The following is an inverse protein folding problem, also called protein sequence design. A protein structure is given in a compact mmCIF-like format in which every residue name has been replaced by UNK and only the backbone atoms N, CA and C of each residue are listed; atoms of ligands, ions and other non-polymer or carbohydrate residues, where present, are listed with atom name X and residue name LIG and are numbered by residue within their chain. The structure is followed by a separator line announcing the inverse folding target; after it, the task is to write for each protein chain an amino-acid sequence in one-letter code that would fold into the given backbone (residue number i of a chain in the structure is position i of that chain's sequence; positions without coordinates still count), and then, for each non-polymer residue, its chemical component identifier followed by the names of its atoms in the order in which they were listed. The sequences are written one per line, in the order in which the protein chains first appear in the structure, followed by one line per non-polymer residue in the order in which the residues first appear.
data_IF_364794863764
#
_entry.id   IF_364794863764
#
_cell.length_a   1.000
_cell.length_b   1.000
_cell.length_c   1.000
_cell.angle_alpha   90.00
_cell.angle_beta   90.00
_cell.angle_gamma   90.00
#
_symmetry.space_group_name_H-M   'P 1'
#
loop_
_entity.id
_entity.type
_entity.pdbx_description
1 polymer ?
#
# COMPACT_ATOMS: atom_id res chain seq x y z
N UNK A 1 -2.72 -19.35 16.80
CA UNK A 1 -2.69 -18.37 16.41
C UNK A 1 -1.48 -17.86 15.26
N UNK A 2 -0.47 -17.78 15.79
CA UNK A 2 0.88 -17.87 14.83
C UNK A 2 0.72 -18.53 13.51
N UNK A 3 -0.01 -20.08 13.72
CA UNK A 3 0.50 -20.66 13.02
C UNK A 3 -0.85 -20.78 11.89
N UNK A 4 -1.68 -19.81 12.03
CA UNK A 4 -2.95 -19.41 11.06
C UNK A 4 -2.24 -18.45 10.24
N UNK A 5 -1.40 -17.57 10.75
CA UNK A 5 -0.68 -16.74 10.11
C UNK A 5 0.04 -17.28 9.07
N UNK A 6 1.03 -17.86 9.80
CA UNK A 6 1.94 -18.74 8.72
C UNK A 6 1.15 -19.54 7.40
N UNK A 7 -0.04 -20.43 7.89
CA UNK A 7 -0.59 -20.78 6.75
C UNK A 7 -1.60 -19.78 5.93
N UNK A 8 -2.30 -18.73 6.76
CA UNK A 8 -2.70 -17.77 5.40
C UNK A 8 -1.76 -17.16 4.27
N UNK A 9 -0.07 -16.76 5.35
CA UNK A 9 1.13 -16.53 4.14
C UNK A 9 1.16 -18.19 3.29
N UNK A 10 1.28 -18.98 3.47
CA UNK A 10 1.31 -20.46 2.52
C UNK A 10 0.73 -20.24 1.27
N UNK A 11 -1.09 -19.74 1.80
CA UNK A 11 -2.02 -19.92 0.79
C UNK A 11 -1.92 -18.83 -0.22
N UNK A 12 -1.50 -17.69 0.36
CA UNK A 12 -1.21 -16.20 -0.47
C UNK A 12 0.13 -16.81 -1.23
N UNK A 13 1.49 -17.18 -1.21
CA UNK A 13 2.37 -17.90 -1.04
C UNK A 13 1.93 -18.45 -3.27
N UNK A 14 1.04 -19.40 -3.01
CA UNK A 14 0.54 -20.50 -3.78
C UNK A 14 -0.83 -19.84 -4.66
N UNK A 15 -0.82 -18.49 -4.54
CA UNK A 15 -2.10 -17.87 -5.55
C UNK A 15 -3.39 -17.80 -4.77
N UNK A 16 -3.78 -18.46 -3.53
CA UNK A 16 -5.06 -18.98 -2.77
C UNK A 16 -5.43 -18.07 -1.65
N UNK A 17 -5.55 -16.67 -2.79
CA UNK A 17 -6.23 -15.66 -2.09
C UNK A 17 -7.62 -15.57 -0.95
N UNK A 18 -8.24 -16.38 -1.77
CA UNK A 18 -9.80 -16.22 -1.09
C UNK A 18 -9.78 -17.58 0.12
N UNK A 19 -8.96 -18.53 0.03
CA UNK A 19 -8.57 -19.16 0.95
C UNK A 19 -7.94 -18.74 2.30
N UNK A 20 -6.77 -17.49 1.61
CA UNK A 20 -6.19 -17.19 2.86
C UNK A 20 -7.19 -16.32 4.14
N UNK A 21 -8.18 -15.18 2.79
CA UNK A 21 -9.01 -14.40 3.45
C UNK A 21 -9.80 -15.21 4.49
N UNK A 22 -10.52 -16.48 4.09
CA UNK A 22 -10.90 -16.99 4.81
C UNK A 22 -10.68 -17.65 6.08
N UNK A 23 -9.32 -17.90 6.27
CA UNK A 23 -8.49 -18.25 7.60
C UNK A 23 -8.34 -16.59 8.24
N UNK A 24 -7.83 -15.38 7.21
CA UNK A 24 -7.14 -14.35 8.35
C UNK A 24 -8.88 -13.83 8.66
N UNK A 25 -10.00 -13.63 8.45
CA UNK A 25 -11.07 -13.50 8.71
C UNK A 25 -11.34 -13.87 9.82
N UNK A 26 -11.35 -15.49 10.57
CA UNK A 26 -11.65 -15.89 11.46
C UNK A 26 -10.47 -15.49 12.58
N UNK A 27 -9.27 -14.88 12.57
CA UNK A 27 -8.60 -14.24 13.49
C UNK A 27 -9.42 -13.74 14.41
N UNK A 28 -9.59 -13.68 15.70
CA UNK A 28 -9.66 -12.22 17.05
C UNK A 28 -8.85 -12.41 17.91
N UNK A 29 -8.58 -11.13 18.54
CA UNK A 29 -7.94 -11.22 20.31
C UNK A 29 -6.56 -11.20 19.64
N UNK A 30 -6.25 -10.17 18.56
CA UNK A 30 -4.76 -11.18 18.22
C UNK A 30 -3.70 -9.52 19.32
N UNK A 31 -2.54 -10.20 19.27
CA UNK A 31 -1.61 -9.14 19.95
C UNK A 31 -1.14 -8.18 18.65
N UNK A 32 -1.11 -7.06 19.42
CA UNK A 32 -0.68 -5.46 17.95
C UNK A 32 0.04 -6.43 16.65
N UNK A 33 0.85 -6.79 17.31
CA UNK A 33 1.86 -7.23 16.19
C UNK A 33 1.57 -8.20 15.00
N UNK A 34 0.80 -9.15 15.42
CA UNK A 34 -0.05 -9.93 14.76
C UNK A 34 -1.16 -9.83 14.02
N UNK A 35 -2.17 -8.94 14.82
CA UNK A 35 -3.33 -7.56 14.05
C UNK A 35 -2.48 -6.83 12.93
N UNK A 36 -1.42 -6.59 12.94
CA UNK A 36 -1.05 -6.05 11.89
C UNK A 36 -0.16 -6.71 10.48
N UNK A 37 0.24 -7.92 11.08
CA UNK A 37 0.08 -9.00 9.61
C UNK A 37 -0.91 -9.28 9.26
N UNK A 38 -2.03 -9.40 10.27
CA UNK A 38 -3.13 -10.01 9.36
C UNK A 38 -4.11 -9.33 8.67
N UNK A 39 -3.77 -7.44 8.90
CA UNK A 39 -4.37 -6.36 7.91
C UNK A 39 -3.62 -6.60 6.97
N UNK A 40 -2.49 -6.50 6.72
CA UNK A 40 -1.42 -6.57 6.02
C UNK A 40 -1.72 -7.68 4.75
N UNK A 41 -1.97 -8.82 5.37
CA UNK A 41 -2.31 -9.83 4.42
C UNK A 41 -3.55 -9.79 3.79
N UNK A 42 -4.71 -9.21 4.55
CA UNK A 42 -6.20 -8.62 4.51
C UNK A 42 -6.17 -8.27 3.27
N UNK A 43 -5.30 -7.14 3.24
CA UNK A 43 -5.18 -5.77 1.97
C UNK A 43 -4.84 -6.34 1.02
N UNK A 44 -3.44 -7.09 1.05
CA UNK A 44 -3.07 -7.91 -0.14
C UNK A 44 -3.88 -8.88 -1.08
N UNK A 45 -4.58 -9.68 0.32
CA UNK A 45 -5.50 -10.73 -0.80
C UNK A 45 -7.00 -9.90 -1.20
N UNK A 46 -7.38 -9.40 -0.82
CA UNK A 46 -8.28 -8.01 -1.31
C UNK A 46 -7.78 -7.82 -2.69
N UNK A 47 -6.22 -6.71 -2.96
CA UNK A 47 -5.71 -6.55 -3.70
C UNK A 47 -5.76 -7.44 -5.07
N UNK A 48 -5.23 -8.23 -4.86
CA UNK A 48 -5.05 -9.31 -5.68
C UNK A 48 -6.28 -10.13 -5.89
N UNK A 49 -7.17 -9.50 -5.51
CA UNK A 49 -8.78 -10.81 -5.34
C UNK A 49 -9.31 -9.52 -6.80
N UNK A 50 -8.66 -8.55 -6.80
CA UNK A 50 -9.52 -6.88 -7.31
C UNK A 50 -10.31 -6.58 -6.78
N UNK A 51 -10.75 -6.56 -5.28
CA UNK A 51 -11.63 -5.76 -4.28
C UNK A 51 -10.42 -5.35 -3.47
N UNK A 52 -10.54 -3.89 -5.12
CA UNK A 52 -9.87 -2.91 -4.61
C UNK A 52 -10.18 -1.79 -3.16
N UNK A 53 -11.48 -1.82 -3.14
CA UNK A 53 -12.00 -0.97 -1.89
C UNK A 53 -12.07 -1.78 -0.57
N UNK A 54 -11.98 -2.93 -0.37
CA UNK A 54 -11.42 -3.55 0.99
C UNK A 54 -10.10 -3.54 0.85
N UNK A 55 -9.52 -3.72 -0.15
CA UNK A 55 -8.12 -3.80 -0.12
C UNK A 55 -7.43 -2.09 0.87
N UNK A 56 -7.91 -1.15 0.17
CA UNK A 56 -8.09 0.68 0.86
C UNK A 56 -8.36 0.22 2.26
N UNK A 57 -9.58 -0.14 2.78
CA UNK A 57 -10.05 0.04 3.55
C UNK A 57 -9.12 -0.52 4.82
N UNK A 58 -8.73 -1.40 4.49
CA UNK A 58 -8.02 -2.99 5.34
C UNK A 58 -6.48 -2.13 5.40
N UNK A 59 -5.66 -1.48 4.28
CA UNK A 59 -4.79 -0.75 4.33
C UNK A 59 -4.81 0.13 5.13
N UNK A 60 -5.76 1.16 5.23
CA UNK A 60 -6.46 2.04 5.73
C UNK A 60 -5.94 1.66 7.36
N UNK A 61 -7.12 1.07 7.82
CA UNK A 61 -6.86 0.02 9.09
C UNK A 61 -5.53 0.26 9.17
N UNK A 62 -4.38 -0.74 9.06
CA UNK A 62 -3.41 -0.89 9.54
C UNK A 62 -2.65 0.16 9.30
N UNK A 63 -2.94 1.29 8.57
CA UNK A 63 -1.95 3.01 8.38
C UNK A 63 -2.36 3.64 10.21
N UNK A 64 -3.58 3.39 10.66
CA UNK A 64 -4.08 3.76 11.80
C UNK A 64 -3.29 3.38 12.91
N UNK A 65 -2.67 1.86 12.65
CA UNK A 65 -1.85 1.03 13.56
C UNK A 65 -0.65 1.80 14.15
N UNK A 66 -0.14 2.09 12.48
CA UNK A 66 1.35 1.50 12.00
C UNK A 66 1.45 2.39 10.65
N UNK A 67 1.75 3.85 11.14
CA UNK A 67 1.71 4.54 9.68
C UNK A 67 3.32 4.46 8.97
N UNK A 68 3.87 3.99 9.75
CA UNK A 68 5.03 3.33 9.27
C UNK A 68 5.41 2.24 7.87
N UNK A 69 4.15 2.05 7.96
CA UNK A 69 3.76 0.19 7.09
C UNK A 69 4.01 0.98 5.69
N UNK A 70 4.98 0.92 4.98
CA UNK A 70 5.13 1.31 3.18
C UNK A 70 4.11 0.35 2.34
N UNK A 71 4.33 -0.90 2.62
CA UNK A 71 3.40 -1.69 2.43
C UNK A 71 2.14 -1.72 2.17
N UNK A 72 1.53 -1.68 3.16
CA UNK A 72 0.22 -1.18 3.17
C UNK A 72 -0.32 -0.19 2.47
N UNK A 73 1.01 1.20 2.68
CA UNK A 73 0.72 2.08 2.10
C UNK A 73 0.55 2.05 0.34
N UNK A 74 1.04 0.98 0.04
CA UNK A 74 1.63 0.95 -1.59
C UNK A 74 0.64 0.10 -1.94
N UNK A 75 -0.34 -0.81 -1.27
CA UNK A 75 -1.38 -1.52 -1.16
C UNK A 75 -2.67 -0.57 -1.64
N UNK A 76 -2.72 0.63 -1.34
CA UNK A 76 -3.68 1.82 -1.04
C UNK A 76 -3.44 2.31 -2.00
N UNK A 77 -2.17 2.84 -2.43
CA UNK A 77 -1.71 3.42 -3.64
C UNK A 77 -2.06 2.68 -5.04
N UNK A 78 -2.03 1.70 -4.84
CA UNK A 78 -1.57 0.68 -6.20
C UNK A 78 -3.46 0.54 -6.44
N UNK A 79 -4.14 0.27 -5.30
CA UNK A 79 -5.60 -0.24 -5.09
C UNK A 79 -6.55 1.46 -5.93
N UNK A 80 -6.23 2.90 -5.61
CA UNK A 80 -6.64 3.66 -6.23
C UNK A 80 -6.27 3.88 -7.73
N UNK A 81 -5.11 3.45 -8.08
CA UNK A 81 -4.04 3.33 -9.23
C UNK A 81 -5.14 2.29 -10.11
N UNK A 82 -6.00 1.12 -9.58
CA UNK A 82 -6.76 0.36 -10.51
C UNK A 82 -7.77 0.91 -10.36
N UNK A 83 -8.69 1.42 -9.61
CA UNK A 83 -9.66 2.39 -9.39
C UNK A 83 -9.89 3.57 -10.59
N UNK A 84 -8.81 3.47 -11.10
CA UNK A 84 -8.52 5.24 -12.13
C UNK A 84 -8.60 6.25 -11.28
N UNK A 85 -8.82 6.03 -9.78
CA UNK A 85 -8.46 7.34 -8.77
C UNK A 85 -7.14 7.59 -8.45
N UNK A 86 -6.50 8.50 -9.80
CA UNK A 86 -5.29 8.86 -10.02
C UNK A 86 -4.86 10.02 -8.39
N UNK A 87 -5.82 10.86 -7.95
CA UNK A 87 -6.37 11.90 -7.97
C UNK A 87 -5.68 11.12 -6.12
N UNK A 88 -6.38 10.08 -5.69
CA UNK A 88 -5.83 9.95 -4.54
C UNK A 88 -5.08 8.71 -4.35
N UNK A 89 -4.41 7.98 -5.35
CA UNK A 89 -3.14 7.41 -5.64
C UNK A 89 -2.24 8.42 -5.44
N UNK A 90 -2.20 9.50 -6.27
CA UNK A 90 -1.05 10.49 -5.67
C UNK A 90 -1.28 11.17 -4.43
N UNK A 91 -2.28 11.58 -3.77
CA UNK A 91 -2.62 12.25 -2.56
C UNK A 91 -1.56 10.61 -1.07
N UNK A 92 -2.11 9.67 -1.84
CA UNK A 92 -1.83 8.62 -1.02
C UNK A 92 -0.23 8.48 -1.08
N UNK A 93 0.42 8.10 -1.95
CA UNK A 93 1.84 8.79 -1.58
C UNK A 93 2.87 9.62 -1.66
N UNK A 94 2.25 10.79 -1.58
CA UNK A 94 2.62 12.07 -1.04
C UNK A 94 2.74 12.13 0.47
N UNK A 95 1.28 12.38 0.77
CA UNK A 95 1.20 12.04 2.59
C UNK A 95 1.52 11.19 3.19
N UNK A 96 2.24 9.98 2.51
CA UNK A 96 3.02 8.57 3.26
C UNK A 96 4.46 9.26 3.27
N UNK A 97 4.93 9.80 2.14
CA UNK A 97 6.70 10.05 2.18
C UNK A 97 6.83 11.47 2.82
N UNK A 98 5.63 12.03 2.75
CA UNK A 98 5.98 13.38 3.45
C UNK A 98 6.79 13.23 4.89
N UNK A 99 6.24 11.60 5.52
CA UNK A 99 6.59 11.25 7.24
C UNK A 99 7.02 10.42 6.92
N UNK A 100 7.39 9.53 6.42
CA UNK A 100 8.14 8.37 6.45
C UNK A 100 9.51 8.13 4.78
N UNK A 101 10.92 7.95 4.95
CA UNK A 101 11.54 7.36 3.64
C UNK A 101 10.78 6.43 3.01
N UNK A 102 11.23 6.48 2.11
CA UNK A 102 10.80 5.47 0.27
C UNK A 102 11.74 4.63 0.39
N UNK A 103 11.00 3.08 0.55
CA UNK A 103 12.25 2.15 0.34
C UNK A 103 11.50 1.45 -1.01
N UNK A 104 10.12 0.83 -0.69
CA UNK A 104 9.62 0.31 -1.80
C UNK A 104 8.94 1.28 -2.85
N UNK A 105 8.78 2.79 -2.36
CA UNK A 105 7.93 3.46 -3.28
C UNK A 105 9.33 4.03 -4.22
N UNK A 106 10.84 4.27 -3.92
CA UNK A 106 11.56 4.35 -4.93
C UNK A 106 11.06 4.29 -6.63
N UNK A 107 10.26 2.86 -6.77
CA UNK A 107 10.38 3.05 -7.97
C UNK A 107 9.42 3.95 -9.07
N UNK A 108 8.82 3.74 -8.10
CA UNK A 108 7.47 4.52 -8.29
C UNK A 108 7.33 5.88 -8.13
N UNK A 109 8.31 6.80 -7.29
CA UNK A 109 8.71 7.68 -7.53
C UNK A 109 9.70 8.39 -9.12
N UNK A 110 10.37 6.96 -9.47
CA UNK A 110 11.12 7.43 -10.54
C UNK A 110 9.66 7.62 -11.70
N UNK A 111 9.09 6.43 -11.54
CA UNK A 111 7.94 6.19 -12.83
C UNK A 111 7.68 7.94 -12.68
N UNK A 112 6.91 8.51 -11.81
CA UNK A 112 5.98 9.34 -11.70
C UNK A 112 7.10 10.67 -11.66
N UNK A 113 8.32 10.31 -11.37
CA UNK A 113 9.05 11.59 -11.95
C UNK A 113 9.24 11.39 -13.59
N UNK A 114 8.83 10.45 -14.17
CA UNK A 114 9.12 10.50 -15.71
C UNK A 114 7.63 10.91 -16.34
N UNK A 115 6.80 10.37 -15.45
CA UNK A 115 5.53 11.30 -15.87
C UNK A 115 5.29 12.88 -15.84
N UNK A 116 5.70 12.97 -14.55
CA UNK A 116 6.31 14.91 -14.82
C UNK A 116 6.85 15.25 -16.23
N UNK A 117 7.60 14.28 -16.68
CA UNK A 117 8.17 14.84 -17.84
C UNK A 117 7.91 14.87 -18.79
N UNK A 118 7.10 13.71 -19.11
CA UNK A 118 6.09 13.58 -20.45
C UNK A 118 5.40 14.56 -20.51
N UNK A 119 5.25 15.28 -19.34
CA UNK A 119 3.47 16.34 -19.08
C UNK A 119 2.08 15.50 -18.70
N UNK A 120 2.33 14.05 -17.99
CA UNK A 120 1.17 13.16 -17.55
C UNK A 120 0.85 14.05 -16.11
N UNK A 121 2.16 14.61 -15.72
CA UNK A 121 1.60 15.29 -14.41
C UNK A 121 2.56 16.82 -14.49
N UNK A 122 1.46 17.24 -14.25
CA UNK A 122 1.52 18.96 -14.98
C UNK A 122 1.01 19.95 -13.80
N UNK A 123 0.38 19.86 -12.41
CA UNK A 123 -0.36 20.58 -11.80
C UNK A 123 1.12 21.04 -10.80
N UNK A 124 1.16 21.92 -10.78
CA UNK A 124 2.32 22.43 -9.84
C UNK A 124 2.78 21.97 -8.73
N UNK A 125 1.16 22.33 -7.77
CA UNK A 125 1.57 21.51 -6.58
C UNK A 125 2.10 20.19 -6.13
N UNK A 126 1.65 19.26 -7.17
CA UNK A 126 2.00 18.07 -7.35
C UNK A 126 3.28 18.10 -7.72
N UNK A 127 3.54 18.62 -8.89
CA UNK A 127 4.93 18.53 -9.35
C UNK A 127 5.93 18.88 -8.41
N UNK A 128 6.36 19.86 -7.88
CA UNK A 128 6.96 20.56 -6.88
C UNK A 128 7.03 19.48 -5.72
N UNK A 129 5.55 19.06 -5.59
CA UNK A 129 5.66 17.92 -4.03
C UNK A 129 6.67 16.91 -4.79
N UNK A 130 6.23 15.64 -5.18
CA UNK A 130 7.11 14.78 -5.97
C UNK A 130 8.39 15.25 -5.68
N UNK A 131 8.70 16.25 -6.37
CA UNK A 131 10.22 16.66 -6.63
C UNK A 131 10.98 16.79 -5.50
N UNK A 132 10.30 17.42 -4.82
CA UNK A 132 11.03 17.69 -2.99
C UNK A 132 11.32 15.94 -2.56
N UNK A 133 10.00 15.11 -2.01
CA UNK A 133 9.59 13.99 -2.25
C UNK A 133 11.11 13.10 -2.92
N UNK A 134 11.24 13.07 -4.37
CA UNK A 134 12.14 12.38 -4.96
C UNK A 134 13.78 12.93 -4.35
N UNK A 135 14.15 14.43 -4.40
CA UNK A 135 15.06 14.58 -3.66
C UNK A 135 15.45 14.28 -2.21
N UNK A 136 14.20 14.39 -1.25
CA UNK A 136 14.20 13.54 0.09
C UNK A 136 15.24 12.28 0.24
N UNK A 137 14.31 11.45 -0.38
CA UNK A 137 14.55 9.90 -0.94
C UNK A 137 16.33 9.79 -2.11
N UNK A 138 16.33 10.36 -2.01
CA UNK A 138 17.91 10.74 -2.91
C UNK A 138 17.98 10.41 -4.36
N UNK A 139 16.85 10.00 -4.67
CA UNK A 139 16.34 9.47 -6.45
C UNK A 139 17.21 10.24 -7.74
N UNK A 140 17.05 11.78 -7.02
CA UNK A 140 17.53 13.02 -7.80
C UNK A 140 18.50 14.27 -7.29
#
# INVERSE_FOLDING_TARGET
MITELHKAKDLMDNDQYESAINILNKLEDLPLKSENFRLLFLSNCFYNIEEYYLAIDTADRLLQKDHKNEYASQIKYLAYYELEDYNNALNEIINFLSHNEANLYKVTLEELLTDIKEGFINEEATVYKIQELALKNNII
#
